data_IF_646733269710
#
_entry.id   IF_646733269710
#
_cell.length_a   1.000
_cell.length_b   1.000
_cell.length_c   1.000
_cell.angle_alpha   90.00
_cell.angle_beta   90.00
_cell.angle_gamma   90.00
#
_symmetry.space_group_name_H-M   'P 1'
#
loop_
_entity.id
_entity.type
_entity.pdbx_description
1 polymer ?
#
# COMPACT_ATOMS: atom_id res chain seq x y z
N UNK A 1 16.75 8.27 -33.07
CA UNK A 1 17.24 9.25 -32.94
C UNK A 1 17.16 10.85 -34.50
N UNK A 2 16.65 11.83 -34.08
CA UNK A 2 17.34 12.37 -33.73
C UNK A 2 16.01 13.75 -32.84
N UNK A 3 16.33 14.57 -31.81
CA UNK A 3 15.96 15.43 -30.50
C UNK A 3 15.37 16.83 -30.97
N UNK A 4 14.25 17.09 -30.90
CA UNK A 4 14.06 18.57 -31.02
C UNK A 4 14.19 19.38 -29.44
N UNK A 5 15.35 19.97 -29.65
CA UNK A 5 15.55 21.37 -29.00
C UNK A 5 14.43 22.36 -29.36
N UNK A 6 13.66 23.05 -28.26
CA UNK A 6 12.71 24.51 -28.74
C UNK A 6 13.56 25.76 -28.81
N UNK A 7 14.12 25.82 -30.12
CA UNK A 7 14.85 27.01 -30.47
C UNK A 7 13.99 28.27 -29.74
N UNK A 8 15.01 29.22 -29.05
CA UNK A 8 14.52 30.38 -28.50
C UNK A 8 15.27 31.64 -29.37
N UNK A 9 14.76 31.68 -30.75
CA UNK A 9 14.78 32.92 -31.16
C UNK A 9 13.47 33.59 -31.62
N UNK A 10 13.15 34.79 -30.99
CA UNK A 10 12.30 35.61 -31.09
C UNK A 10 11.41 36.20 -29.53
N UNK A 11 11.66 36.02 -28.62
CA UNK A 11 11.16 36.54 -27.68
C UNK A 11 12.00 37.48 -26.68
N UNK A 12 11.44 39.00 -26.69
CA UNK A 12 11.82 40.49 -26.02
C UNK A 12 12.08 39.64 -24.48
N UNK A 13 12.93 40.53 -24.23
CA UNK A 13 13.42 40.54 -22.65
C UNK A 13 12.41 40.22 -20.98
N UNK A 14 13.00 39.12 -20.51
CA UNK A 14 11.99 39.20 -19.44
C UNK A 14 12.62 39.76 -18.49
N UNK A 15 11.79 40.92 -17.78
CA UNK A 15 12.19 41.57 -16.66
C UNK A 15 11.32 41.72 -15.52
N UNK A 16 11.88 41.39 -14.21
CA UNK A 16 11.10 41.46 -13.06
C UNK A 16 11.59 42.65 -12.14
N UNK A 17 9.88 42.98 -12.01
CA UNK A 17 9.45 43.79 -11.23
C UNK A 17 9.62 43.99 -9.58
N UNK A 18 10.09 44.81 -8.64
CA UNK A 18 10.80 44.60 -7.57
C UNK A 18 9.95 44.79 -6.40
N UNK A 19 8.92 44.88 -6.85
CA UNK A 19 7.22 44.91 -5.54
C UNK A 19 6.12 44.59 -5.12
N UNK A 20 6.06 43.29 -6.06
CA UNK A 20 4.85 42.47 -5.28
C UNK A 20 5.08 41.23 -6.03
N UNK A 21 4.62 40.50 -5.23
CA UNK A 21 5.06 38.93 -5.35
C UNK A 21 3.96 38.00 -6.42
N UNK A 22 4.17 38.71 -7.98
CA UNK A 22 3.73 38.30 -9.07
C UNK A 22 4.60 38.16 -10.11
N UNK A 23 5.16 36.97 -10.99
CA UNK A 23 6.13 36.77 -11.92
C UNK A 23 5.33 36.90 -13.47
N UNK A 24 5.14 38.59 -13.65
CA UNK A 24 4.65 38.70 -14.92
C UNK A 24 5.24 37.88 -16.57
N UNK A 25 5.07 37.59 -17.22
CA UNK A 25 5.69 36.93 -18.57
C UNK A 25 5.00 37.94 -19.58
N UNK A 26 5.64 38.95 -20.27
CA UNK A 26 4.98 39.89 -21.07
C UNK A 26 5.23 38.62 -23.05
N UNK A 27 4.18 38.97 -23.49
CA UNK A 27 4.36 38.40 -25.09
C UNK A 27 3.82 39.58 -25.53
N UNK A 28 4.02 39.97 -26.88
CA UNK A 28 3.34 41.19 -27.87
C UNK A 28 2.16 41.66 -27.39
N UNK A 29 2.24 42.65 -27.36
CA UNK A 29 0.84 43.26 -26.75
C UNK A 29 0.02 43.00 -25.35
N UNK A 30 0.01 41.57 -24.97
CA UNK A 30 -0.81 41.07 -24.00
C UNK A 30 0.07 41.28 -22.77
N UNK A 31 -0.76 41.43 -21.76
CA UNK A 31 -0.29 41.30 -20.25
C UNK A 31 -1.06 39.74 -19.82
N UNK A 32 -0.24 38.66 -19.15
CA UNK A 32 -1.23 37.75 -18.05
C UNK A 32 -1.04 37.85 -16.38
N UNK A 33 -1.95 38.35 -15.99
CA UNK A 33 -1.79 38.46 -14.31
C UNK A 33 -2.54 37.66 -13.32
N UNK A 34 -1.87 36.85 -12.72
CA UNK A 34 -1.57 36.40 -11.53
C UNK A 34 -3.21 36.80 -10.48
N UNK A 35 -4.12 36.32 -10.48
CA UNK A 35 -5.31 37.07 -9.26
C UNK A 35 -4.96 35.97 -8.58
N UNK A 36 -5.38 36.12 -7.20
CA UNK A 36 -5.56 35.55 -5.84
C UNK A 36 -6.68 36.22 -5.34
N UNK A 37 -7.91 35.41 -5.23
CA UNK A 37 -9.35 36.24 -4.34
C UNK A 37 -9.11 35.33 -3.31
N UNK A 38 -9.65 35.74 -1.92
CA UNK A 38 -9.37 35.20 -0.88
C UNK A 38 -10.93 34.16 -0.66
N UNK A 39 -10.85 32.90 -0.64
CA UNK A 39 -11.20 31.94 -0.26
C UNK A 39 -11.07 31.06 -1.35
N UNK A 40 -10.37 29.50 -0.48
CA UNK A 40 -9.39 28.66 -0.85
C UNK A 40 -10.86 28.01 -2.03
N UNK A 41 -10.76 27.68 -2.94
CA UNK A 41 -11.18 27.16 -4.54
C UNK A 41 -11.39 27.94 -5.57
N UNK A 42 -10.31 26.86 -6.75
CA UNK A 42 -9.60 27.30 -7.90
C UNK A 42 -8.90 28.21 -8.41
N UNK A 43 -8.12 28.29 -9.18
CA UNK A 43 -6.57 28.68 -9.94
C UNK A 43 -7.10 28.71 -10.95
N UNK A 44 -7.04 29.90 -11.67
CA UNK A 44 -7.43 30.64 -13.20
C UNK A 44 -6.77 31.82 -13.33
N UNK A 45 -5.73 31.79 -14.48
CA UNK A 45 -4.86 32.82 -15.26
C UNK A 45 -6.17 33.34 -15.69
N UNK A 46 -5.99 34.88 -16.10
CA UNK A 46 -6.86 35.99 -16.79
C UNK A 46 -5.74 36.57 -17.86
N UNK A 47 -6.33 36.40 -19.52
CA UNK A 47 -6.05 37.35 -20.48
C UNK A 47 -6.59 38.45 -20.12
N UNK A 48 -5.64 39.47 -20.44
CA UNK A 48 -6.21 40.61 -20.91
C UNK A 48 -5.53 41.29 -21.73
N UNK A 49 -6.25 41.31 -22.92
CA UNK A 49 -6.11 42.48 -24.57
C UNK A 49 -6.99 43.39 -24.76
N UNK A 50 -6.44 44.70 -25.33
CA UNK A 50 -7.16 45.61 -25.87
C UNK A 50 -7.78 45.38 -27.10
N UNK A 51 -6.86 44.37 -27.66
CA UNK A 51 -7.33 44.42 -29.77
C UNK A 51 -8.27 43.41 -29.88
N UNK A 52 -9.40 43.68 -30.15
CA UNK A 52 -10.38 42.76 -30.82
C UNK A 52 -10.17 41.76 -31.58
N UNK A 53 -8.98 41.99 -32.70
CA UNK A 53 -8.50 40.89 -34.00
C UNK A 53 -7.65 39.79 -33.05
N UNK A 54 -7.58 39.85 -32.13
CA UNK A 54 -6.83 38.67 -31.61
C UNK A 54 -7.70 37.78 -30.59
N UNK A 55 -9.29 37.93 -29.97
CA UNK A 55 -10.04 37.47 -29.67
C UNK A 55 -10.55 36.07 -30.38
N UNK A 56 -10.42 36.29 -31.77
CA UNK A 56 -11.24 35.32 -32.50
C UNK A 56 -9.61 33.88 -33.14
N UNK A 57 -8.65 34.44 -32.89
CA UNK A 57 -7.41 33.22 -33.50
C UNK A 57 -6.76 32.91 -32.57
N UNK A 58 -7.22 33.02 -31.32
CA UNK A 58 -6.85 32.16 -29.89
C UNK A 58 -8.16 31.62 -29.04
N UNK A 59 -8.98 31.25 -29.96
CA UNK A 59 -9.96 30.19 -29.19
C UNK A 59 -9.72 29.05 -29.55
N UNK A 60 -8.79 28.56 -28.79
CA UNK A 60 -8.15 26.67 -28.48
C UNK A 60 -9.73 27.11 -27.43
N UNK A 61 -10.27 25.90 -28.31
CA UNK A 61 -11.62 25.31 -27.44
C UNK A 61 -11.51 24.81 -25.92
N UNK A 62 -12.02 26.17 -25.00
CA UNK A 62 -12.56 25.85 -24.09
C UNK A 62 -14.01 25.39 -23.92
N UNK A 63 -14.01 24.33 -24.60
CA UNK A 63 -15.87 23.89 -24.53
C UNK A 63 -16.33 23.85 -22.98
N UNK A 64 -17.17 25.11 -22.60
CA UNK A 64 -17.85 24.73 -21.07
C UNK A 64 -18.70 23.78 -21.25
N UNK A 65 -18.47 22.61 -20.31
CA UNK A 65 -19.01 21.37 -20.17
C UNK A 65 -20.69 21.61 -19.18
N UNK A 66 -20.92 21.91 -20.52
CA UNK A 66 -22.85 21.69 -20.29
C UNK A 66 -23.27 20.85 -21.82
N UNK A 67 -23.13 19.57 -21.47
CA UNK A 67 -24.11 19.28 -21.92
C UNK A 67 -22.91 17.39 -21.83
N UNK A 68 -22.82 17.01 -20.44
CA UNK A 68 -22.96 15.74 -20.09
C UNK A 68 -23.50 15.68 -18.81
N UNK A 69 -24.90 15.84 -19.12
CA UNK A 69 -25.89 15.59 -18.05
C UNK A 69 -26.94 14.42 -18.24
N UNK A 70 -26.01 13.38 -18.80
CA UNK A 70 -26.84 12.19 -18.77
C UNK A 70 -26.32 10.60 -17.97
N UNK A 71 -26.15 10.26 -17.08
CA UNK A 71 -25.83 8.91 -16.34
C UNK A 71 -24.57 9.19 -15.97
N UNK A 72 -24.22 10.08 -14.95
CA UNK A 72 -23.20 9.75 -13.78
C UNK A 72 -23.90 8.97 -12.69
N UNK A 73 -23.57 7.90 -12.46
CA UNK A 73 -23.75 6.97 -10.99
C UNK A 73 -23.05 7.93 -10.08
N UNK A 74 -24.21 7.70 -9.22
CA UNK A 74 -23.86 8.11 -7.86
C UNK A 74 -22.69 7.62 -7.62
N UNK A 75 -22.17 8.45 -6.30
CA UNK A 75 -21.10 7.61 -5.50
C UNK A 75 -22.04 7.14 -4.44
N UNK A 76 -21.12 5.91 -3.89
CA UNK A 76 -21.81 4.74 -2.90
C UNK A 76 -20.77 4.60 -2.17
N UNK A 77 -21.56 4.26 -1.28
CA UNK A 77 -20.07 3.52 -0.33
C UNK A 77 -21.22 1.74 0.47
N UNK A 78 -20.93 1.32 0.14
CA UNK A 78 -21.12 -0.45 0.54
C UNK A 78 -20.29 -1.32 1.67
N UNK A 79 -20.66 -1.50 3.06
CA UNK A 79 -19.02 -2.43 3.93
C UNK A 79 -19.62 -3.79 4.11
N UNK A 80 -19.05 -4.55 3.57
CA UNK A 80 -19.16 -5.63 4.04
C UNK A 80 -18.32 -6.43 5.03
N UNK A 81 -19.15 -6.59 6.43
CA UNK A 81 -18.15 -7.26 7.47
C UNK A 81 -18.71 -9.08 7.29
N UNK A 82 -17.87 -9.74 7.04
CA UNK A 82 -18.42 -11.10 6.95
C UNK A 82 -18.34 -11.60 8.29
N UNK A 83 -19.34 -12.14 8.42
CA UNK A 83 -19.35 -12.49 9.91
C UNK A 83 -17.40 -13.52 10.47
N UNK A 84 -16.74 -12.74 11.18
CA UNK A 84 -15.64 -13.31 11.71
C UNK A 84 -15.94 -14.42 12.82
N UNK A 85 -16.53 -15.44 12.41
CA UNK A 85 -16.40 -16.68 13.32
C UNK A 85 -14.66 -17.27 12.55
N UNK A 86 -13.96 -15.98 12.99
CA UNK A 86 -12.43 -16.67 13.94
C UNK A 86 -13.27 -17.14 15.04
N UNK A 87 -13.74 -18.69 15.17
CA UNK A 87 -14.03 -19.76 15.92
C UNK A 87 -12.25 -18.76 16.93
N UNK A 88 -12.92 -17.90 18.40
CA UNK A 88 -11.87 -18.06 19.27
C UNK A 88 -11.31 -19.53 19.71
N UNK A 89 -11.65 -20.68 19.51
CA UNK A 89 -11.15 -21.89 19.31
C UNK A 89 -10.12 -21.98 18.32
N UNK A 90 -10.08 -21.51 17.14
CA UNK A 90 -8.79 -21.49 16.00
C UNK A 90 -7.64 -20.01 16.57
N UNK A 91 -7.89 -18.81 16.44
CA UNK A 91 -7.00 -18.33 17.53
C UNK A 91 -6.28 -18.76 18.31
N UNK A 92 -7.22 -19.47 19.75
CA UNK A 92 -6.55 -19.97 21.29
C UNK A 92 -5.98 -21.43 20.48
N UNK A 93 -6.10 -22.26 19.46
CA UNK A 93 -5.77 -23.45 19.10
C UNK A 93 -4.08 -22.81 18.16
N UNK A 94 -4.28 -21.89 16.94
CA UNK A 94 -2.71 -21.57 16.69
C UNK A 94 -2.15 -20.63 17.33
N UNK A 95 -2.64 -20.16 18.79
CA UNK A 95 -1.23 -19.85 19.05
C UNK A 95 -0.57 -21.17 20.45
N UNK A 96 -1.35 -22.00 20.72
CA UNK A 96 -1.01 -23.44 21.31
C UNK A 96 -0.25 -24.11 20.55
N UNK A 97 -0.53 -24.00 18.94
CA UNK A 97 0.30 -25.33 18.34
C UNK A 97 1.66 -24.11 18.11
N UNK A 98 1.72 -22.61 17.89
CA UNK A 98 2.70 -22.35 17.40
C UNK A 98 4.02 -21.76 19.42
N UNK A 99 3.50 -21.58 20.22
CA UNK A 99 3.96 -21.31 21.66
C UNK A 99 4.41 -23.21 22.30
N UNK A 100 3.89 -23.96 21.71
CA UNK A 100 4.38 -25.43 21.82
C UNK A 100 5.13 -26.00 20.63
N UNK A 101 5.59 -25.34 19.44
CA UNK A 101 6.79 -25.78 18.92
C UNK A 101 7.68 -25.73 18.86
N UNK A 102 8.56 -26.22 18.10
CA UNK A 102 9.91 -25.91 18.09
C UNK A 102 10.65 -25.23 16.72
N UNK A 103 11.02 -24.18 16.51
CA UNK A 103 11.33 -23.18 17.11
C UNK A 103 9.35 -22.51 17.87
N UNK A 104 9.30 -22.16 18.49
CA UNK A 104 8.13 -21.48 19.18
C UNK A 104 8.19 -20.41 18.06
N UNK A 105 6.30 -19.91 17.64
CA UNK A 105 6.23 -19.13 16.90
C UNK A 105 4.53 -18.20 17.98
N UNK A 106 4.58 -17.01 17.23
CA UNK A 106 3.46 -15.99 17.61
C UNK A 106 3.34 -15.96 16.21
N UNK A 107 1.89 -15.40 15.63
CA UNK A 107 1.59 -14.76 14.11
C UNK A 107 1.29 -13.10 14.43
N UNK A 108 2.26 -12.98 13.20
CA UNK A 108 2.44 -11.48 13.12
C UNK A 108 1.22 -10.38 12.92
N UNK A 109 -0.09 -11.65 12.57
CA UNK A 109 -1.21 -10.53 12.43
C UNK A 109 -1.52 -10.05 13.84
N UNK A 110 -0.92 -10.48 14.66
CA UNK A 110 -1.54 -9.52 16.51
C UNK A 110 -0.72 -8.58 17.02
N UNK A 111 0.35 -8.20 16.01
CA UNK A 111 0.99 -7.04 15.35
C UNK A 111 0.19 -5.69 15.45
N UNK A 112 -0.93 -6.03 15.03
CA UNK A 112 -1.92 -4.89 14.13
C UNK A 112 -3.26 -4.67 15.00
N UNK A 113 -2.94 -4.21 16.34
CA UNK A 113 -4.02 -3.18 17.07
C UNK A 113 -3.64 -1.97 16.70
N UNK A 114 -4.80 -1.19 17.31
CA UNK A 114 -4.83 0.14 17.54
C UNK A 114 -3.29 0.87 17.25
N UNK A 115 -2.70 0.34 18.65
CA UNK A 115 -1.45 1.05 18.94
C UNK A 115 -0.43 0.33 18.07
N UNK A 116 -0.18 -1.11 17.53
CA UNK A 116 0.91 -1.69 16.69
C UNK A 116 0.35 -1.55 15.39
N UNK A 117 -0.68 -0.69 14.87
CA UNK A 117 -0.75 0.12 13.45
C UNK A 117 -0.19 1.41 13.81
N UNK A 118 -0.49 2.25 14.61
CA UNK A 118 -0.01 3.28 14.93
C UNK A 118 1.84 3.54 14.67
N UNK A 119 2.33 1.73 15.37
CA UNK A 119 4.12 2.34 15.98
C UNK A 119 4.39 1.55 14.12
N UNK A 120 3.89 0.78 13.21
CA UNK A 120 4.12 0.60 11.72
C UNK A 120 3.67 1.69 11.05
N UNK A 121 3.21 2.72 11.35
CA UNK A 121 2.99 3.71 10.48
C UNK A 121 4.66 5.28 10.75
N UNK A 122 4.98 4.83 12.37
CA UNK A 122 6.29 5.24 12.57
C UNK A 122 7.68 4.60 11.61
N UNK A 123 7.41 3.28 12.10
CA UNK A 123 8.59 2.26 11.06
C UNK A 123 7.92 2.81 9.76
N UNK A 124 7.01 2.92 8.90
CA UNK A 124 7.21 3.31 7.28
C UNK A 124 7.91 4.99 7.14
N UNK A 125 8.22 5.71 8.42
CA UNK A 125 8.88 7.22 7.88
C UNK A 125 10.54 6.75 8.46
N UNK A 126 10.94 5.55 9.33
CA UNK A 126 12.03 5.49 9.50
C UNK A 126 13.37 5.64 8.37
N UNK A 127 14.21 6.20 8.68
CA UNK A 127 15.39 6.33 7.49
C UNK A 127 15.96 4.75 7.25
N UNK A 128 15.67 3.74 8.01
CA UNK A 128 16.63 2.39 7.61
C UNK A 128 14.98 1.89 6.97
N UNK A 129 13.53 2.01 7.40
CA UNK A 129 12.94 1.33 6.77
C UNK A 129 12.47 1.55 4.97
N UNK A 130 12.90 1.37 4.11
CA UNK A 130 13.30 2.05 2.68
C UNK A 130 12.07 1.44 1.98
N UNK A 131 11.73 0.58 2.66
CA UNK A 131 10.75 -0.37 1.49
C UNK A 131 9.20 -0.15 1.17
N UNK A 132 8.84 0.82 2.43
CA UNK A 132 7.64 1.95 1.86
C UNK A 132 7.22 3.22 1.34
N UNK A 133 9.09 3.93 1.22
CA UNK A 133 9.01 5.09 0.25
C UNK A 133 9.67 4.43 -1.15
N UNK A 134 10.32 3.92 -1.25
CA UNK A 134 10.72 3.15 -2.67
C UNK A 134 9.35 2.50 -3.18
N UNK A 135 8.70 1.58 -2.77
CA UNK A 135 7.64 1.34 -3.13
C UNK A 135 6.62 2.21 -3.91
N UNK A 136 6.44 3.14 -2.76
CA UNK A 136 5.71 4.55 -3.36
C UNK A 136 6.19 5.53 -4.57
N UNK A 137 7.43 5.11 -3.98
CA UNK A 137 7.95 5.84 -5.89
C UNK A 137 8.11 5.14 -6.87
N UNK A 138 7.90 4.09 -7.19
CA UNK A 138 8.06 3.13 -8.00
C UNK A 138 6.21 3.39 -8.50
N UNK A 139 5.45 3.66 -7.70
CA UNK A 139 3.86 3.18 -8.12
C UNK A 139 3.91 5.12 -8.68
N UNK A 140 4.41 6.02 -7.94
CA UNK A 140 4.65 7.33 -8.59
C UNK A 140 4.93 7.15 -10.05
N UNK A 141 5.77 6.58 -10.30
CA UNK A 141 6.78 6.18 -11.22
C UNK A 141 5.88 6.00 -12.66
N UNK A 142 5.61 4.62 -12.17
CA UNK A 142 4.86 3.23 -13.05
C UNK A 142 3.16 3.05 -13.05
N UNK A 143 1.96 4.42 -12.59
CA UNK A 143 0.61 4.30 -12.63
C UNK A 143 0.43 4.68 -13.64
N UNK A 144 0.70 5.56 -14.67
CA UNK A 144 0.05 5.59 -15.47
C UNK A 144 0.46 3.98 -16.92
N UNK A 145 1.50 3.68 -16.84
CA UNK A 145 1.66 2.58 -17.86
C UNK A 145 0.87 1.34 -16.89
N UNK A 146 0.96 1.24 -15.56
CA UNK A 146 0.29 0.16 -15.33
C UNK A 146 -1.09 0.38 -15.40
N UNK A 147 -1.87 1.54 -15.12
CA UNK A 147 -3.36 2.09 -15.48
C UNK A 147 -3.55 1.12 -17.22
N UNK A 148 -3.16 2.14 -18.10
CA UNK A 148 -2.91 1.81 -19.43
C UNK A 148 -2.77 0.20 -20.12
N UNK A 149 -1.93 -0.37 -19.33
CA UNK A 149 -1.74 -1.66 -19.64
C UNK A 149 -2.70 -2.69 -19.20
N UNK A 150 -3.19 -2.45 -18.07
CA UNK A 150 -4.36 -3.16 -17.17
C UNK A 150 -5.73 -2.65 -17.86
N UNK A 151 -6.01 -1.32 -18.37
CA UNK A 151 -7.13 -1.09 -18.31
C UNK A 151 -8.18 -1.05 -17.89
N UNK A 152 -8.12 -1.58 -16.52
CA UNK A 152 -8.96 -1.81 -15.32
C UNK A 152 -9.73 -0.35 -14.48
N UNK A 153 -11.20 -0.92 -14.65
CA UNK A 153 -12.13 0.15 -14.10
C UNK A 153 -12.45 0.13 -12.51
N UNK A 154 -11.79 -1.02 -11.90
CA UNK A 154 -12.40 -1.69 -10.31
C UNK A 154 -10.40 -1.71 -10.07
N UNK A 155 -10.56 -1.01 -9.04
CA UNK A 155 -9.52 -1.46 -8.26
C UNK A 155 -9.45 -2.21 -6.75
N UNK A 156 -8.57 -3.56 -7.08
CA UNK A 156 -9.12 -4.36 -4.83
C UNK A 156 -7.68 -3.85 -4.77
N UNK A 157 -7.51 -3.69 -3.50
CA UNK A 157 -6.83 -3.68 -2.59
C UNK A 157 -6.92 -4.44 -1.16
N UNK A 158 -5.76 -5.53 -1.53
CA UNK A 158 -5.84 -6.68 -0.33
C UNK A 158 -4.81 -6.06 0.68
N UNK A 159 -5.28 -5.87 1.75
CA UNK A 159 -4.52 -5.22 3.17
C UNK A 159 -4.28 -3.68 2.87
N UNK A 160 -5.69 -2.79 2.65
CA UNK A 160 -5.54 -1.69 2.03
C UNK A 160 -5.05 -0.43 2.95
N UNK A 161 -5.01 -1.26 4.15
CA UNK A 161 -4.98 -0.08 5.41
C UNK A 161 -5.46 1.82 5.25
N UNK A 162 -3.86 2.55 5.16
CA UNK A 162 -4.94 4.50 5.27
C UNK A 162 -4.92 4.16 3.59
N UNK A 163 -4.88 3.22 2.82
CA UNK A 163 -4.65 3.61 1.36
C UNK A 163 -3.73 4.99 1.01
N UNK A 164 -2.56 5.35 1.35
CA UNK A 164 -1.87 6.17 1.05
C UNK A 164 -1.01 5.70 -0.48
N UNK A 165 -0.54 4.66 -0.59
CA UNK A 165 -0.39 4.49 -2.11
C UNK A 165 -1.25 4.42 -2.96
N UNK A 166 -2.40 3.61 -2.36
CA UNK A 166 -3.32 3.22 -3.36
C UNK A 166 -4.25 4.43 -4.21
N UNK A 167 -4.22 5.88 -3.41
CA UNK A 167 -4.44 6.91 -4.09
C UNK A 167 -3.68 7.18 -5.64
N UNK A 168 -2.28 7.36 -5.55
CA UNK A 168 -1.37 6.96 -6.38
C UNK A 168 -2.18 6.38 -7.83
N UNK A 169 -2.63 5.19 -7.83
CA UNK A 169 -3.18 4.38 -8.55
C UNK A 169 -4.52 4.57 -8.85
N UNK A 170 -5.59 5.23 -8.07
CA UNK A 170 -6.59 5.69 -8.37
C UNK A 170 -6.46 7.22 -9.15
N UNK A 171 -5.78 7.96 -8.88
CA UNK A 171 -5.80 9.11 -9.29
C UNK A 171 -4.66 9.21 -11.04
N UNK A 172 -4.11 7.99 -11.33
CA UNK A 172 -4.04 7.68 -12.28
C UNK A 172 -5.01 6.84 -13.32
N UNK A 173 -5.80 6.12 -12.66
CA UNK A 173 -7.16 5.67 -13.28
C UNK A 173 -7.74 6.78 -13.61
N UNK A 174 -8.50 7.62 -12.75
CA UNK A 174 -9.12 8.77 -12.53
C UNK A 174 -8.68 10.10 -13.66
N UNK A 175 -7.78 10.01 -14.14
CA UNK A 175 -6.44 10.84 -15.32
C UNK A 175 -6.86 9.80 -16.69
N UNK A 176 -6.85 8.94 -16.37
CA UNK A 176 -7.60 8.04 -17.31
C UNK A 176 -9.14 7.80 -18.17
N UNK A 177 -10.07 8.29 -17.10
CA UNK A 177 -11.30 8.50 -17.13
C UNK A 177 -11.63 6.83 -17.14
N UNK A 178 -10.99 6.00 -16.35
CA UNK A 178 -10.88 4.55 -16.00
C UNK A 178 -11.62 4.32 -14.71
N UNK A 179 -11.57 4.81 -13.65
CA UNK A 179 -11.74 4.70 -11.95
C UNK A 179 -13.47 4.55 -12.26
N UNK A 180 -13.76 3.75 -11.38
CA UNK A 180 -15.37 3.04 -11.77
C UNK A 180 -15.58 2.50 -10.20
N UNK A 181 -14.82 1.77 -9.81
CA UNK A 181 -14.83 0.93 -8.52
C UNK A 181 -13.55 1.19 -7.59
N UNK A 182 -13.76 0.91 -6.52
CA UNK A 182 -12.41 0.90 -5.37
C UNK A 182 -12.90 -0.08 -4.51
N UNK A 183 -12.65 -1.48 -4.47
CA UNK A 183 -12.75 -2.63 -3.46
C UNK A 183 -11.71 -2.42 -2.32
N UNK A 184 -11.54 -1.71 -1.18
CA UNK A 184 -10.77 -1.74 0.39
C UNK A 184 -11.43 -3.51 0.36
N UNK A 185 -10.15 -4.24 1.04
CA UNK A 185 -10.25 -4.84 1.63
C UNK A 185 -9.44 -4.88 2.91
N UNK A 186 -9.85 -4.96 4.66
CA UNK A 186 -8.67 -5.07 5.42
C UNK A 186 -9.51 -5.83 6.67
N UNK A 187 -8.72 -6.11 7.75
CA UNK A 187 -9.21 -7.12 8.91
C UNK A 187 -9.78 -5.18 9.53
N UNK A 188 -9.58 -4.66 9.34
CA UNK A 188 -10.24 -3.23 10.55
C UNK A 188 -11.00 -2.79 9.59
N UNK A 189 -12.09 -2.67 10.32
CA UNK A 189 -13.44 -2.20 9.74
C UNK A 189 -13.37 -0.46 9.97
N UNK A 190 -12.82 -0.22 11.06
CA UNK A 190 -12.68 1.37 11.29
C UNK A 190 -12.05 2.03 10.05
N UNK A 191 -10.89 1.24 9.69
CA UNK A 191 -9.98 1.75 8.35
C UNK A 191 -10.57 1.58 6.73
N UNK A 192 -11.65 0.65 6.63
CA UNK A 192 -12.24 0.59 5.80
C UNK A 192 -13.37 1.77 5.67
N UNK A 193 -14.16 1.87 6.42
CA UNK A 193 -14.68 2.98 6.61
C UNK A 193 -14.44 4.31 6.62
N UNK A 194 -13.36 5.07 7.39
CA UNK A 194 -13.08 5.73 6.93
C UNK A 194 -12.14 6.20 5.84
N UNK A 195 -11.71 5.26 5.01
CA UNK A 195 -10.67 5.38 3.64
C UNK A 195 -12.01 5.05 2.98
N UNK A 196 -12.84 4.69 3.13
CA UNK A 196 -14.20 5.29 1.71
C UNK A 196 -14.63 6.40 1.35
N UNK A 197 -15.45 6.51 3.16
CA UNK A 197 -16.04 8.35 3.22
C UNK A 197 -14.79 9.42 2.54
N UNK A 198 -13.56 9.43 2.74
CA UNK A 198 -12.40 10.09 2.32
C UNK A 198 -12.41 9.92 0.27
N UNK A 199 -12.42 9.17 0.46
CA UNK A 199 -12.23 8.31 -1.26
C UNK A 199 -13.66 8.88 -2.08
N UNK A 200 -14.41 8.82 -1.59
CA UNK A 200 -16.18 9.08 -2.21
C UNK A 200 -15.85 10.78 -2.45
N UNK A 201 -15.70 11.58 -1.25
CA UNK A 201 -15.12 12.96 -1.71
C UNK A 201 -13.93 13.12 -2.20
N UNK A 202 -13.05 12.16 -2.72
CA UNK A 202 -11.70 12.70 -3.30
C UNK A 202 -11.89 12.57 -5.10
N UNK A 203 -12.79 11.41 -5.00
CA UNK A 203 -13.13 10.72 -6.02
C UNK A 203 -14.44 11.43 -7.03
N UNK A 204 -15.32 12.32 -7.54
CA UNK A 204 -16.82 12.77 -7.77
C UNK A 204 -16.89 10.93 -8.97
N UNK A 205 -17.95 10.34 -8.07
CA UNK A 205 -19.25 9.66 -8.87
C UNK A 205 -17.76 8.20 -8.35
N UNK A 206 -16.85 7.60 -8.12
CA UNK A 206 -16.34 6.56 -7.21
C UNK A 206 -17.54 5.76 -6.48
N UNK A 207 -17.41 4.30 -6.98
CA UNK A 207 -18.32 3.40 -5.85
C UNK A 207 -17.70 2.61 -5.09
N UNK A 208 -17.35 2.56 -3.99
CA UNK A 208 -16.84 1.91 -3.29
C UNK A 208 -18.01 0.93 -2.17
N UNK A 209 -17.28 -0.34 -3.01
CA UNK A 209 -17.51 -2.11 -1.89
C UNK A 209 -16.44 -2.16 -1.03
N UNK A 210 -16.09 -1.62 0.46
CA UNK A 210 -15.25 -1.84 1.07
C UNK A 210 -15.66 -3.77 1.95
N UNK A 211 -14.60 -4.50 2.11
CA UNK A 211 -14.86 -5.72 2.78
C UNK A 211 -13.74 -5.52 3.78
N UNK A 212 -14.43 -5.64 5.33
CA UNK A 212 -14.10 -5.97 6.34
C UNK A 212 -13.66 -7.22 6.77
N UNK A 213 -12.26 -7.69 6.68
CA UNK A 213 -12.29 -9.10 6.88
C UNK A 213 -10.80 -9.48 6.90
N UNK A 214 -10.51 -11.05 7.37
CA UNK A 214 -9.40 -11.52 6.77
C UNK A 214 -8.86 -12.02 5.36
N UNK A 215 -8.18 -11.25 4.53
CA UNK A 215 -7.88 -11.65 3.23
C UNK A 215 -6.89 -13.00 3.05
N UNK A 216 -6.83 -13.73 4.13
CA UNK A 216 -6.05 -15.29 3.73
C UNK A 216 -7.09 -16.15 3.54
N UNK A 217 -8.40 -16.18 4.05
CA UNK A 217 -9.45 -16.48 4.13
C UNK A 217 -11.17 -16.30 4.03
N UNK A 218 -11.05 -15.01 3.25
CA UNK A 218 -12.53 -14.20 3.56
C UNK A 218 -12.40 -13.26 1.53
N UNK A 219 -11.62 -14.09 0.69
CA UNK A 219 -11.31 -13.94 -0.64
C UNK A 219 -12.81 -13.98 -1.38
N UNK A 220 -13.52 -14.94 -0.90
CA UNK A 220 -14.65 -15.22 -1.83
C UNK A 220 -15.65 -13.96 -1.54
N UNK A 221 -15.51 -13.15 -0.60
CA UNK A 221 -16.22 -11.36 -0.67
C UNK A 221 -16.06 -11.03 -1.13
N UNK A 222 -14.88 -10.36 -2.01
CA UNK A 222 -14.70 -9.81 -2.91
C UNK A 222 -16.14 -9.64 -4.23
N UNK A 223 -16.60 -8.38 -4.24
CA UNK A 223 -17.50 -8.56 -5.18
C UNK A 223 -17.03 -8.71 -6.67
N UNK A 224 -18.48 -9.02 -6.96
CA UNK A 224 -18.17 -8.91 -8.49
C UNK A 224 -18.03 -7.80 -9.30
N UNK A 225 -17.42 -7.55 -10.32
CA UNK A 225 -17.16 -5.94 -10.79
C UNK A 225 -16.79 -5.83 -12.44
N UNK A 226 -15.72 -4.78 -12.22
CA UNK A 226 -15.83 -4.51 -14.00
C UNK A 226 -14.19 -5.18 -14.04
N UNK A 227 -13.88 -4.65 -15.27
CA UNK A 227 -12.31 -5.40 -15.44
C UNK A 227 -11.49 -4.89 -14.14
N UNK A 228 -10.66 -5.75 -13.68
CA UNK A 228 -9.93 -5.55 -12.09
C UNK A 228 -8.84 -5.32 -12.24
N UNK A 229 -7.95 -4.72 -11.85
CA UNK A 229 -6.65 -4.61 -11.13
C UNK A 229 -6.50 -4.91 -9.65
N UNK A 230 -6.29 -6.08 -9.52
CA UNK A 230 -5.98 -6.70 -7.91
C UNK A 230 -4.68 -6.04 -7.58
N UNK A 231 -4.52 -5.75 -6.03
CA UNK A 231 -3.14 -4.98 -5.64
C UNK A 231 -2.86 -5.66 -4.11
N UNK A 232 -1.62 -6.41 -4.27
CA UNK A 232 -1.21 -6.13 -2.80
C UNK A 232 0.23 -5.63 -2.55
N UNK A 233 0.45 -4.76 -1.84
CA UNK A 233 1.61 -4.23 -1.74
C UNK A 233 2.25 -4.22 -0.39
N UNK A 234 3.33 -3.45 -0.41
CA UNK A 234 4.18 -3.36 1.05
C UNK A 234 4.99 -4.70 1.75
N UNK A 235 4.93 -5.63 0.35
CA UNK A 235 5.84 -6.60 0.66
C UNK A 235 4.84 -7.43 1.62
N UNK A 236 3.49 -7.09 1.70
CA UNK A 236 2.73 -8.33 2.81
C UNK A 236 2.84 -9.52 2.36
N UNK A 237 2.96 -10.23 1.33
CA UNK A 237 3.33 -11.31 0.75
C UNK A 237 4.12 -12.29 1.22
N UNK A 238 5.53 -11.78 1.69
CA UNK A 238 6.87 -12.33 2.06
C UNK A 238 6.24 -12.78 3.40
N UNK A 239 5.29 -12.15 4.63
CA UNK A 239 5.01 -12.51 5.44
C UNK A 239 4.36 -13.68 5.70
N UNK A 240 4.21 -14.29 4.77
CA UNK A 240 3.74 -15.76 4.39
C UNK A 240 5.11 -16.75 4.15
N UNK A 241 4.47 -17.89 4.56
CA UNK A 241 5.34 -19.03 4.27
C UNK A 241 5.21 -19.65 2.82
N UNK A 242 6.51 -19.85 2.08
CA UNK A 242 6.42 -20.04 0.62
C UNK A 242 4.94 -20.92 0.53
N UNK A 243 4.37 -21.92 1.02
CA UNK A 243 3.26 -23.05 0.65
C UNK A 243 2.20 -22.05 0.63
N UNK A 244 2.13 -21.63 1.86
CA UNK A 244 1.03 -20.16 2.31
C UNK A 244 0.90 -19.09 1.14
N UNK A 245 2.03 -18.21 0.78
CA UNK A 245 2.19 -17.74 -0.11
C UNK A 245 1.43 -18.10 -1.70
N UNK A 246 1.78 -19.11 -2.25
CA UNK A 246 1.46 -19.82 -2.84
C UNK A 246 -0.18 -20.12 -3.21
N UNK A 247 -0.45 -21.20 -1.83
CA UNK A 247 -1.85 -20.98 -1.63
C UNK A 247 -2.50 -19.42 -2.17
N UNK A 248 -2.32 -18.36 -1.25
CA UNK A 248 -2.88 -17.46 -1.50
C UNK A 248 -2.82 -16.82 -2.63
N UNK A 249 -1.89 -16.44 -3.33
CA UNK A 249 -1.89 -16.05 -4.83
C UNK A 249 -3.05 -16.95 -5.54
N UNK A 250 -2.93 -18.42 -5.60
CA UNK A 250 -3.92 -19.40 -6.05
C UNK A 250 -5.01 -19.18 -5.97
N UNK A 251 -5.52 -18.87 -4.73
CA UNK A 251 -6.84 -17.59 -4.23
C UNK A 251 -7.41 -16.62 -4.77
N UNK A 252 -6.74 -15.83 -5.11
CA UNK A 252 -6.65 -14.40 -5.34
C UNK A 252 -7.04 -14.40 -6.99
N UNK A 253 -6.23 -15.53 -7.63
CA UNK A 253 -6.35 -15.84 -9.18
C UNK A 253 -7.84 -16.60 -9.11
N UNK A 254 -8.36 -17.32 -8.35
CA UNK A 254 -9.85 -18.08 -8.58
C UNK A 254 -10.54 -16.78 -8.44
N UNK A 255 -10.47 -15.72 -7.98
CA UNK A 255 -11.66 -14.95 -7.95
C UNK A 255 -11.56 -13.67 -8.51
N UNK A 256 -10.88 -13.62 -9.69
CA UNK A 256 -10.21 -13.28 -10.62
C UNK A 256 -10.94 -13.59 -11.83
N UNK A 257 -10.80 -13.00 -13.01
CA UNK A 257 -11.59 -13.20 -14.12
C UNK A 257 -10.65 -12.95 -14.99
N UNK A 258 -10.57 -13.99 -16.33
CA UNK A 258 -9.72 -13.91 -17.47
C UNK A 258 -9.58 -12.73 -18.22
N UNK A 259 -8.22 -12.39 -17.85
CA UNK A 259 -7.97 -11.08 -18.46
C UNK A 259 -7.43 -9.62 -17.51
N UNK A 260 -8.00 -9.97 -16.01
CA UNK A 260 -7.90 -9.57 -15.04
C UNK A 260 -6.32 -9.18 -15.31
N UNK A 261 -5.81 -8.30 -14.13
CA UNK A 261 -4.25 -8.02 -14.06
C UNK A 261 -4.36 -7.73 -12.56
N UNK A 262 -2.97 -8.16 -11.90
CA UNK A 262 -2.63 -8.25 -11.03
C UNK A 262 -1.67 -7.73 -10.45
N UNK A 263 -1.34 -7.02 -9.36
CA UNK A 263 -0.12 -6.34 -9.29
C UNK A 263 0.29 -6.72 -7.79
N UNK A 264 1.65 -7.36 -7.60
CA UNK A 264 2.21 -7.53 -6.59
C UNK A 264 3.79 -7.10 -6.17
N UNK A 265 3.46 -6.24 -4.84
CA UNK A 265 4.99 -5.22 -4.29
C UNK A 265 5.59 -6.81 -3.76
N UNK A 266 6.79 -6.81 -4.76
CA UNK A 266 8.03 -7.54 -3.59
C UNK A 266 9.38 -7.07 -2.97
N UNK A 267 9.77 -7.36 -1.43
CA UNK A 267 10.80 -6.50 -1.14
C UNK A 267 11.86 -7.29 -1.73
N UNK A 268 13.14 -6.65 -2.56
CA UNK A 268 14.10 -7.55 -2.73
C UNK A 268 15.20 -8.18 -1.94
N UNK A 269 15.94 -9.23 -2.47
CA UNK A 269 17.06 -9.83 -1.89
C UNK A 269 18.09 -8.62 -2.14
N UNK A 270 18.40 -7.87 -0.97
CA UNK A 270 19.56 -6.91 -1.24
C UNK A 270 20.56 -7.35 -0.44
N UNK A 271 21.73 -6.11 0.24
CA UNK A 271 22.29 -6.29 1.32
C UNK A 271 21.88 -7.14 2.56
N UNK A 272 22.44 -7.63 3.03
CA UNK A 272 21.84 -8.30 4.79
C UNK A 272 21.70 -7.35 5.54
N UNK A 273 22.92 -6.40 5.79
CA UNK A 273 23.28 -5.34 6.57
C UNK A 273 22.24 -4.20 6.84
N UNK A 274 21.47 -3.75 5.27
CA UNK A 274 20.14 -3.08 4.87
C UNK A 274 19.36 -3.85 5.16
N UNK A 275 18.94 -5.16 4.91
CA UNK A 275 17.67 -5.70 5.17
C UNK A 275 17.34 -5.73 6.46
N UNK A 276 18.45 -6.24 7.61
CA UNK A 276 18.47 -6.54 9.09
C UNK A 276 17.98 -4.56 9.88
N UNK A 277 18.99 -3.56 9.23
CA UNK A 277 19.07 -2.13 9.85
C UNK A 277 17.41 -1.67 9.59
N UNK A 278 16.77 -2.26 8.45
CA UNK A 278 15.51 -1.81 8.58
C UNK A 278 13.96 -2.79 9.36
N UNK A 279 14.81 -3.87 10.13
CA UNK A 279 13.76 -4.15 11.30
C UNK A 279 14.15 -4.65 12.62
N UNK A 280 15.69 -3.40 12.58
CA UNK A 280 16.35 -3.08 14.26
C UNK A 280 17.26 -2.04 13.92
N UNK A 281 15.97 -0.93 13.97
CA UNK A 281 15.97 0.38 13.75
C UNK A 281 16.58 1.21 14.87
N UNK A 282 17.76 2.59 14.91
CA UNK A 282 18.18 2.86 16.11
C UNK A 282 17.28 3.59 17.11
N UNK A 283 16.28 3.75 16.24
CA UNK A 283 15.35 4.52 17.53
C UNK A 283 14.32 3.59 18.61
N UNK A 284 14.68 2.10 17.64
CA UNK A 284 13.70 1.06 18.85
C UNK A 284 12.43 1.22 18.59
N UNK A 285 11.38 1.77 17.69
CA UNK A 285 10.40 1.45 17.13
C UNK A 285 9.81 0.20 16.81
N UNK A 286 10.65 -0.64 15.90
CA UNK A 286 10.62 -1.88 15.37
C UNK A 286 10.31 -2.70 16.35
N UNK A 287 11.39 -2.49 17.56
CA UNK A 287 11.62 -3.13 18.75
C UNK A 287 10.56 -3.24 20.08
N UNK A 288 9.89 -1.94 20.24
CA UNK A 288 8.55 -1.32 20.61
C UNK A 288 7.15 -2.50 19.95
N UNK A 289 7.14 -2.04 18.36
CA UNK A 289 6.39 -2.91 17.10
C UNK A 289 6.25 -4.34 17.59
N UNK A 290 7.43 -4.80 17.94
CA UNK A 290 7.56 -6.59 18.39
C UNK A 290 6.99 -6.47 19.30
N UNK A 291 7.61 -5.90 20.25
CA UNK A 291 6.79 -6.11 21.63
C UNK A 291 5.56 -6.19 22.57
N UNK A 292 4.66 -5.55 21.32
CA UNK A 292 3.48 -5.34 21.41
C UNK A 292 2.28 -6.28 21.52
N UNK A 293 3.09 -7.62 20.33
CA UNK A 293 2.76 -8.95 20.25
C UNK A 293 2.57 -8.98 22.00
N UNK A 294 2.86 -8.97 22.37
CA UNK A 294 3.14 -9.84 24.27
C UNK A 294 1.85 -8.95 25.22
N UNK A 295 1.62 -7.58 24.87
CA UNK A 295 0.47 -6.27 25.40
C UNK A 295 -0.79 -6.99 24.54
N UNK A 296 -0.77 -6.99 23.17
CA UNK A 296 -2.05 -7.90 22.79
C UNK A 296 -2.41 -9.12 22.98
N UNK A 297 -1.64 -10.56 23.69
CA UNK A 297 -1.74 -11.26 24.18
C UNK A 297 -1.99 -11.29 25.62
N UNK A 298 -1.55 -9.95 26.39
CA UNK A 298 -2.38 -9.82 27.92
C UNK A 298 -3.37 -9.21 27.40
N UNK A 299 -3.96 -8.17 26.75
CA UNK A 299 -5.34 -7.75 26.63
C UNK A 299 -6.30 -8.89 26.53
N UNK A 300 -6.29 -9.59 25.04
CA UNK A 300 -6.77 -10.42 24.62
C UNK A 300 -6.78 -11.54 25.31
N UNK A 301 -6.15 -12.44 26.11
CA UNK A 301 -6.23 -13.73 26.74
C UNK A 301 -5.65 -13.73 28.28
N UNK A 302 -5.06 -12.57 28.53
CA UNK A 302 -4.86 -12.40 30.28
C UNK A 302 -3.57 -13.22 30.22
N UNK A 303 -2.85 -12.89 29.25
CA UNK A 303 -0.90 -13.53 29.22
C UNK A 303 -0.55 -12.71 30.38
N UNK A 304 0.20 -13.12 31.29
CA UNK A 304 0.79 -12.86 32.27
C UNK A 304 2.45 -12.67 31.82
N UNK A 305 2.53 -11.74 31.28
CA UNK A 305 4.10 -11.77 30.08
C UNK A 305 4.39 -9.81 30.44
N UNK A 306 6.01 -10.00 30.87
CA UNK A 306 6.71 -8.40 30.92
C UNK A 306 7.36 -7.86 30.09
N UNK A 307 7.27 -7.54 29.29
CA UNK A 307 8.04 -7.18 27.98
C UNK A 307 9.52 -7.01 28.09
N UNK A 308 9.65 -6.68 29.45
CA UNK A 308 10.71 -5.68 29.80
C UNK A 308 11.63 -6.91 29.64
N UNK A 309 10.93 -8.13 30.27
CA UNK A 309 12.05 -9.76 29.96
C UNK A 309 12.44 -10.08 28.66
N UNK A 310 11.81 -9.41 27.42
CA UNK A 310 12.46 -9.81 26.34
C UNK A 310 13.04 -9.13 25.34
N UNK A 311 14.30 -9.42 24.58
CA UNK A 311 15.19 -8.55 23.84
C UNK A 311 13.97 -8.85 22.63
N UNK A 312 13.98 -7.34 21.72
CA UNK A 312 13.76 -7.48 20.30
C UNK A 312 15.32 -7.93 19.94
N UNK A 313 15.01 -9.02 18.48
CA UNK A 313 15.95 -9.90 17.38
C UNK A 313 15.47 -9.85 15.91
N UNK A 314 16.19 -9.35 15.46
CA UNK A 314 15.88 -9.26 13.86
C UNK A 314 17.21 -9.88 13.21
N UNK A 315 16.78 -10.69 12.41
CA UNK A 315 18.34 -11.76 11.55
C UNK A 315 17.49 -11.86 9.99
N UNK A 316 18.72 -11.45 9.42
CA UNK A 316 18.79 -12.52 7.96
C UNK A 316 18.89 -13.49 8.33
N UNK A 317 17.82 -14.41 7.20
CA UNK A 317 18.15 -15.95 6.84
C UNK A 317 18.76 -16.03 5.24
N UNK A 318 19.85 -16.65 5.38
CA UNK A 318 19.97 -16.26 3.94
C UNK A 318 19.29 -17.55 3.21
N UNK A 319 18.99 -18.51 3.75
CA UNK A 319 18.74 -19.95 3.51
C UNK A 319 17.29 -20.04 3.17
N UNK A 320 16.76 -19.16 3.52
CA UNK A 320 15.30 -18.82 3.05
C UNK A 320 14.96 -17.42 2.91
N UNK A 321 16.03 -16.77 2.25
CA UNK A 321 15.64 -15.27 1.76
C UNK A 321 15.04 -14.19 2.49
N UNK A 322 14.81 -14.60 4.16
CA UNK A 322 14.20 -13.54 4.57
C UNK A 322 14.25 -13.63 5.96
N UNK A 323 13.98 -11.96 6.20
CA UNK A 323 14.12 -11.16 7.74
C UNK A 323 13.07 -12.27 8.69
N UNK A 324 13.63 -12.52 10.02
CA UNK A 324 12.99 -13.18 10.98
C UNK A 324 12.69 -12.19 12.27
N UNK A 325 11.74 -11.72 12.73
CA UNK A 325 11.64 -11.08 13.82
C UNK A 325 11.72 -11.83 15.01
N UNK A 326 11.93 -11.82 16.18
CA UNK A 326 12.16 -12.85 17.24
C UNK A 326 12.08 -12.07 18.92
N UNK A 327 11.52 -12.35 19.73
CA UNK A 327 11.63 -12.00 20.83
C UNK A 327 12.15 -12.98 21.92
N UNK A 328 13.34 -12.39 22.34
CA UNK A 328 14.70 -13.38 23.26
C UNK A 328 14.09 -13.06 24.71
N UNK A 329 14.10 -14.05 25.32
CA UNK A 329 13.91 -14.43 26.89
C UNK A 329 15.33 -13.56 27.34
N UNK A 330 15.39 -12.60 28.37
CA UNK A 330 16.33 -11.96 29.09
C UNK A 330 16.86 -13.26 30.24
N UNK A 331 15.92 -13.99 30.89
CA UNK A 331 16.12 -14.82 32.07
C UNK A 331 15.39 -15.66 31.86
N UNK A 332 15.60 -16.72 32.30
CA UNK A 332 14.45 -17.97 33.22
C UNK A 332 12.87 -17.22 33.51
N UNK A 333 12.34 -17.88 33.02
CA UNK A 333 10.86 -17.08 32.94
C UNK A 333 9.35 -18.10 32.34
N UNK A 334 8.43 -17.73 32.75
CA UNK A 334 6.95 -18.51 32.06
C UNK A 334 6.21 -17.49 31.63
N UNK A 335 5.46 -17.77 30.53
CA UNK A 335 4.33 -16.97 29.97
C UNK A 335 3.18 -18.00 30.41
N UNK A 336 2.73 -17.40 31.39
CA UNK A 336 1.30 -17.98 31.67
C UNK A 336 0.27 -17.34 30.75
N UNK A 337 -1.00 -18.30 30.12
CA UNK A 337 -1.98 -17.67 29.24
C UNK A 337 -3.45 -18.31 29.69
N UNK A 338 -3.88 -18.07 30.72
CA UNK A 338 -5.15 -18.42 31.47
C UNK A 338 -5.94 -18.62 30.73
N UNK A 339 -6.66 -17.94 29.99
CA UNK A 339 -7.79 -17.74 28.87
C UNK A 339 -7.76 -19.12 27.45
N UNK A 340 -6.04 -19.63 27.55
CA UNK A 340 -5.27 -20.96 26.82
C UNK A 340 -5.50 -22.48 28.06
N UNK A 341 -5.46 -21.65 29.26
CA UNK A 341 -4.93 -22.46 30.36
C UNK A 341 -3.47 -23.59 29.70
N UNK A 342 -2.67 -22.07 29.15
CA UNK A 342 -1.16 -22.92 28.69
C UNK A 342 -0.31 -22.09 29.50
N UNK A 343 0.70 -22.86 30.38
CA UNK A 343 1.90 -22.14 30.69
C UNK A 343 3.18 -23.02 29.67
N UNK A 344 3.94 -21.57 29.81
CA UNK A 344 4.97 -21.88 28.13
C UNK A 344 6.16 -21.36 29.16
N UNK A 345 6.87 -22.22 29.65
CA UNK A 345 8.77 -22.19 30.24
C UNK A 345 9.17 -22.03 29.03
N UNK A 346 10.14 -20.67 29.44
CA UNK A 346 11.25 -20.63 28.52
C UNK A 346 12.71 -20.36 29.20
N UNK A 347 13.69 -20.88 28.68
CA UNK A 347 15.27 -20.65 29.26
C UNK A 347 15.36 -18.99 28.84
N UNK A 348 16.68 -18.66 29.81
CA UNK A 348 17.80 -17.52 29.19
C UNK A 348 18.01 -17.55 27.69
N UNK A 349 17.95 -16.78 27.00
CA UNK A 349 18.13 -16.64 25.68
C UNK A 349 16.83 -17.52 25.15
N UNK A 350 16.17 -18.23 24.90
CA UNK A 350 15.11 -18.70 24.47
C UNK A 350 14.46 -17.86 23.50
N UNK A 351 13.83 -18.43 22.18
CA UNK A 351 13.39 -17.12 21.39
C UNK A 351 11.99 -17.75 20.63
N UNK A 352 11.18 -16.69 20.83
CA UNK A 352 10.19 -16.78 20.20
C UNK A 352 9.87 -16.44 18.73
N UNK A 353 9.34 -16.75 17.44
CA UNK A 353 9.37 -16.39 16.47
C UNK A 353 8.60 -15.13 16.34
N UNK A 354 7.81 -14.17 15.74
CA UNK A 354 7.29 -13.32 15.93
C UNK A 354 6.63 -13.03 14.51
N UNK A 355 7.75 -12.57 13.60
CA UNK A 355 7.45 -12.60 11.94
C UNK A 355 8.42 -13.50 11.28
N UNK A 356 7.99 -13.22 10.04
CA UNK A 356 9.24 -13.92 9.03
C UNK A 356 8.82 -12.47 7.58
N UNK A 357 10.08 -12.18 7.37
CA UNK A 357 9.77 -11.10 5.94
C UNK A 357 10.30 -11.87 4.88
N UNK A 358 10.06 -12.25 4.01
CA UNK A 358 10.09 -13.13 2.83
C UNK A 358 11.14 -12.19 1.36
N UNK A 359 12.12 -12.40 1.01
CA UNK A 359 12.66 -11.38 0.03
C UNK A 359 12.59 -12.27 -0.79
N UNK A 360 12.56 -11.98 -2.33
CA UNK A 360 12.59 -12.49 -3.80
C UNK A 360 13.85 -11.37 -4.41
N UNK A 361 13.71 -12.66 -5.35
CA UNK A 361 14.85 -12.23 -6.79
C UNK A 361 13.32 -12.47 -7.93
N UNK A 362 13.72 -11.90 -9.07
CA UNK A 362 13.01 -11.81 -10.41
C UNK A 362 12.42 -13.26 -10.48
N UNK A 363 13.63 -14.44 -10.63
CA UNK A 363 13.06 -15.71 -10.78
C UNK A 363 11.92 -16.54 -9.42
N UNK A 364 12.26 -16.04 -8.45
CA UNK A 364 11.59 -16.65 -7.33
C UNK A 364 9.97 -16.52 -8.21
N UNK A 365 9.97 -14.49 -7.77
CA UNK A 365 8.36 -13.92 -7.71
C UNK A 365 7.90 -14.57 -8.91
N UNK A 366 8.65 -14.26 -10.03
CA UNK A 366 8.24 -14.87 -11.18
C UNK A 366 7.67 -16.85 -11.37
N UNK A 367 8.35 -17.27 -10.52
CA UNK A 367 7.85 -18.65 -9.94
C UNK A 367 6.60 -19.03 -9.62
N UNK A 368 6.80 -17.81 -8.42
CA UNK A 368 5.92 -17.87 -7.56
C UNK A 368 4.13 -17.48 -8.03
N UNK A 369 4.25 -16.55 -9.28
CA UNK A 369 2.97 -16.21 -9.78
C UNK A 369 2.67 -16.93 -11.19
N UNK A 370 3.61 -17.69 -12.07
CA UNK A 370 3.36 -19.16 -12.53
C UNK A 370 2.53 -20.19 -12.27
N UNK A 371 3.10 -20.29 -11.42
CA UNK A 371 2.56 -21.46 -10.32
C UNK A 371 1.33 -21.54 -9.73
N UNK A 372 0.95 -20.18 -9.68
CA UNK A 372 -0.63 -19.62 -8.74
C UNK A 372 -1.43 -19.17 -9.76
N UNK A 373 -1.03 -19.72 -11.12
CA UNK A 373 -1.74 -19.42 -12.30
C UNK A 373 -1.61 -17.87 -12.96
N UNK A 374 -1.05 -16.91 -13.02
CA UNK A 374 -0.42 -15.77 -13.38
C UNK A 374 0.52 -16.16 -14.22
N UNK A 375 0.76 -14.80 -15.25
CA UNK A 375 1.67 -14.85 -16.35
C UNK A 375 2.35 -13.12 -16.16
N UNK A 376 2.89 -13.19 -15.89
CA UNK A 376 3.96 -11.71 -15.27
C UNK A 376 3.96 -11.12 -16.98
N UNK A 377 3.84 -9.99 -16.58
CA UNK A 377 3.07 -9.02 -18.21
C UNK A 377 4.71 -8.10 -17.81
N UNK A 378 4.76 -7.50 -16.18
CA UNK A 378 5.96 -6.34 -16.56
C UNK A 378 6.35 -6.70 -15.38
N UNK A 379 8.18 -6.42 -14.99
CA UNK A 379 8.58 -6.27 -13.72
C UNK A 379 9.01 -4.78 -13.69
N UNK A 380 8.86 -3.76 -12.85
CA UNK A 380 9.28 -2.71 -12.29
C UNK A 380 10.22 -2.74 -11.15
N UNK A 381 11.40 -1.96 -11.33
CA UNK A 381 12.00 -2.25 -10.14
C UNK A 381 12.38 -0.82 -9.84
N UNK A 382 13.38 -0.28 -8.64
CA UNK A 382 14.12 0.79 -8.35
C UNK A 382 15.65 0.44 -9.04
N UNK A 383 16.53 1.74 -9.36
CA UNK A 383 17.78 1.78 -9.52
C UNK A 383 18.46 0.85 -8.25
N UNK A 384 18.36 0.18 -7.14
CA UNK A 384 18.93 0.12 -6.21
C UNK A 384 18.45 -1.10 -5.95
N UNK A 385 17.42 -1.71 -6.94
CA UNK A 385 16.76 -3.30 -6.28
C UNK A 385 16.80 -3.88 -5.56
N UNK A 386 15.76 -3.02 -4.95
CA UNK A 386 15.51 -2.98 -3.11
C UNK A 386 13.56 -3.38 -3.24
N UNK A 387 12.86 -2.83 -4.14
CA UNK A 387 11.54 -3.34 -4.29
C UNK A 387 11.38 -3.47 -5.50
N UNK A 388 10.29 -4.16 -5.68
CA UNK A 388 9.33 -4.46 -7.43
C UNK A 388 8.02 -4.38 -6.89
N UNK A 389 7.28 -3.81 -8.28
CA UNK A 389 6.21 -4.08 -8.79
C UNK A 389 6.03 -5.32 -10.27
N UNK A 390 5.49 -6.05 -9.40
CA UNK A 390 4.93 -7.30 -10.33
C UNK A 390 4.22 -7.38 -11.23
N UNK A 391 3.43 -6.92 -12.65
CA UNK A 391 2.48 -6.93 -13.06
C UNK A 391 2.31 -7.74 -13.60
N UNK A 392 0.90 -8.80 -13.40
CA UNK A 392 0.57 -9.99 -13.60
C UNK A 392 -0.89 -10.10 -14.39
N UNK A 393 -1.03 -10.98 -15.19
CA UNK A 393 -2.54 -11.45 -16.11
C UNK A 393 -2.62 -12.82 -15.68
N UNK A 394 -3.93 -12.40 -15.04
CA UNK A 394 -4.88 -13.86 -15.14
C UNK A 394 -5.36 -14.53 -16.79
N UNK A 395 -4.58 -15.43 -17.50
CA UNK A 395 -4.46 -15.10 -18.95
C UNK A 395 -5.86 -16.24 -19.10
#
# INVERSE_FOLDING_TARGET
>A
MPRNVLDVRGLGSVQKSPSSKATAIFVRGAYMQYVSTEKWRERRWRLFSTDPLIDSALCVQFRTREKYMDSRTEASITIDVPISREDPDTLGNILKTGLLANPRTLPSKLFYDERGSTLFEQICELPEYYQTRTEHQLLVTWADEIVELSGAEELVELGSGAATKTRVLLDAMARADQLRYFVPFDVDETIVRRVSEELVQEYPGLQIHGVSGDFLVHLEHIPEGGKRLVVILGGTIGNLPTIAAKNFLTAVNTEMASGDFFLLGVQLITDPSRLEAAYNDQQGITAKFNKNILRVLRNQLGAQCDSAKFDHVARYNPEDHRIEMWLRSTQDQTIDIPDLDLSVPLKKDEEIRTEISTKYDRPIAEDLLNTSGFELVKWYTDPDQLISLALARKP
#
